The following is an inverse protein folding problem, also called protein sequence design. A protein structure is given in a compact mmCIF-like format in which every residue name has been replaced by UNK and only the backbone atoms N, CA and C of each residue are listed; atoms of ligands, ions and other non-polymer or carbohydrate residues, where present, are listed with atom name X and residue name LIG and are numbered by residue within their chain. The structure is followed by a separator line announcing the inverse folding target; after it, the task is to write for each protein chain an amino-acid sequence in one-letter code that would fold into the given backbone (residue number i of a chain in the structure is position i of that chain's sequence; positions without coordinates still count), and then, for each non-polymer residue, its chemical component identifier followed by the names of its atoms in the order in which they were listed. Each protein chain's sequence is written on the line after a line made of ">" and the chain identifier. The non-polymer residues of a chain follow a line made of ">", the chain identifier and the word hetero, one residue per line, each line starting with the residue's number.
data_IF_455606889719
#
_entry.id   IF_455606889719
#
_cell.length_a   1.000
_cell.length_b   1.000
_cell.length_c   1.000
_cell.angle_alpha   90.00
_cell.angle_beta   90.00
_cell.angle_gamma   90.00
#
_symmetry.space_group_name_H-M   'P 1'
#
loop_
_entity.id
_entity.type
_entity.pdbx_description
1 polymer ?
#
# COMPACT_ATOMS: atom_id res chain seq x y z
N UNK A 1 -0.60 -10.23 -12.41
CA UNK A 1 -0.20 -9.04 -11.69
C UNK A 1 -1.30 -9.60 -10.79
N UNK A 2 -0.65 -9.41 -8.78
CA UNK A 2 -0.90 -9.28 -7.93
C UNK A 2 -2.03 -8.68 -7.85
N UNK A 3 -3.03 -8.72 -6.79
CA UNK A 3 -4.34 -7.60 -6.01
C UNK A 3 -3.39 -6.59 -5.52
N UNK A 4 -3.30 -5.75 -5.46
CA UNK A 4 -2.58 -4.56 -4.84
C UNK A 4 -3.64 -3.99 -4.19
N UNK A 5 -3.81 -3.66 -2.43
CA UNK A 5 -4.37 -2.69 -1.91
C UNK A 5 -3.38 -2.13 -1.24
N UNK A 6 -3.90 -0.74 -1.00
CA UNK A 6 -3.17 0.61 -0.56
C UNK A 6 -4.95 0.73 0.69
N UNK A 7 -4.29 1.17 1.90
CA UNK A 7 -5.07 2.04 2.91
C UNK A 7 -4.57 3.36 3.02
N UNK A 8 -5.45 4.41 3.04
CA UNK A 8 -5.21 5.55 2.48
C UNK A 8 -6.31 7.06 3.51
N UNK A 9 -6.24 8.35 4.02
CA UNK A 9 -6.38 9.11 4.20
C UNK A 9 -6.39 10.20 3.33
N UNK A 10 -7.47 11.37 3.61
CA UNK A 10 -6.94 12.59 2.76
C UNK A 10 -5.77 13.28 3.26
N UNK A 11 -5.71 13.59 2.14
CA UNK A 11 -4.26 14.66 2.44
C UNK A 11 -3.39 13.94 3.65
N UNK A 12 -2.69 12.88 2.38
CA UNK A 12 -1.17 12.06 3.73
C UNK A 12 -0.37 12.40 2.20
N UNK A 13 0.71 12.73 1.80
CA UNK A 13 1.77 13.12 1.00
C UNK A 13 2.39 11.76 1.44
N UNK A 14 2.40 10.93 2.18
CA UNK A 14 3.47 9.71 1.76
C UNK A 14 2.28 8.78 1.35
N UNK A 15 0.71 8.60 1.18
CA UNK A 15 0.12 7.91 0.49
C UNK A 15 0.18 8.18 -1.30
N UNK A 16 0.37 9.73 -1.35
CA UNK A 16 0.62 10.38 -2.55
C UNK A 16 1.32 9.38 -3.18
N UNK A 17 2.95 9.36 -2.75
CA UNK A 17 4.07 9.14 -2.92
C UNK A 17 3.83 7.45 -3.68
N UNK A 18 3.49 6.66 -2.58
CA UNK A 18 3.00 5.24 -2.48
C UNK A 18 2.31 4.76 -3.96
N UNK A 19 1.20 5.75 -3.89
CA UNK A 19 0.24 5.45 -5.38
C UNK A 19 0.89 5.47 -6.25
N UNK A 20 1.66 7.02 -6.47
CA UNK A 20 2.64 7.38 -7.53
C UNK A 20 3.87 6.68 -8.04
N UNK A 21 4.35 5.78 -7.13
CA UNK A 21 5.07 4.80 -7.57
C UNK A 21 4.54 3.59 -7.88
N UNK A 22 3.30 3.32 -7.58
CA UNK A 22 2.37 1.94 -8.02
C UNK A 22 2.32 2.37 -9.59
N UNK A 23 1.54 3.26 -9.62
CA UNK A 23 1.02 4.08 -10.51
C UNK A 23 2.06 4.60 -11.99
N UNK A 24 3.46 4.23 -11.51
CA UNK A 24 4.37 4.55 -12.30
C UNK A 24 4.96 2.98 -13.45
N UNK A 25 4.68 1.84 -11.96
CA UNK A 25 4.97 0.81 -12.84
C UNK A 25 3.89 0.09 -13.53
N UNK A 26 2.07 0.43 -13.74
CA UNK A 26 1.41 0.13 -14.38
C UNK A 26 0.39 -0.51 -13.32
N UNK A 27 0.52 -0.64 -12.27
CA UNK A 27 -0.34 -1.25 -11.64
C UNK A 27 -1.71 -0.59 -11.39
N UNK A 28 -2.56 -1.89 -10.87
CA UNK A 28 -3.54 -1.60 -10.61
C UNK A 28 -4.27 -1.32 -9.15
N UNK A 29 -4.43 -0.50 -8.52
CA UNK A 29 -4.38 -0.41 -7.00
C UNK A 29 -5.72 -0.39 -6.85
N UNK A 30 -6.16 -0.95 -5.35
CA UNK A 30 -7.53 -1.46 -5.05
C UNK A 30 -7.12 0.05 -3.46
N UNK A 31 -7.80 1.33 -3.54
CA UNK A 31 -7.64 2.49 -2.43
C UNK A 31 -8.80 2.18 -1.47
N UNK A 32 -8.42 2.17 0.21
CA UNK A 32 -9.57 2.22 0.71
C UNK A 32 -8.88 2.81 1.49
N UNK A 33 -9.90 4.46 1.52
CA UNK A 33 -9.89 5.07 2.43
C UNK A 33 -10.31 5.07 3.70
N UNK A 34 -9.89 5.20 4.77
CA UNK A 34 -10.02 4.98 5.98
C UNK A 34 -10.80 5.69 7.25
N UNK A 35 -10.79 6.73 6.44
CA UNK A 35 -11.70 7.91 6.64
C UNK A 35 -13.36 8.02 6.79
N UNK A 36 -12.93 7.25 4.98
CA UNK A 36 -14.45 6.99 4.80
C UNK A 36 -15.32 5.40 4.59
N UNK A 37 -14.34 4.39 4.20
CA UNK A 37 -14.38 3.26 5.36
C UNK A 37 -14.94 3.18 6.60
N UNK A 38 -16.28 2.57 6.83
CA UNK A 38 -16.23 2.25 8.20
C UNK A 38 -16.01 1.31 9.25
N UNK A 39 -14.71 0.05 8.55
CA UNK A 39 -14.32 -0.44 8.79
C UNK A 39 -12.56 -1.13 8.34
N UNK A 40 -12.74 0.15 7.30
CA UNK A 40 -11.23 -0.06 7.06
C UNK A 40 -10.17 0.23 7.95
N UNK A 41 -10.38 1.16 8.93
CA UNK A 41 -9.20 1.37 9.65
C UNK A 41 -8.70 -0.01 10.42
N UNK A 42 -9.81 -0.58 11.56
CA UNK A 42 -9.90 -1.74 12.14
C UNK A 42 -9.36 -3.30 11.13
N UNK A 43 -10.02 -3.43 9.91
CA UNK A 43 -8.95 -3.94 9.11
C UNK A 43 -8.19 -3.96 8.93
N UNK A 44 -7.56 -2.26 8.31
CA UNK A 44 -5.81 -2.42 8.08
C UNK A 44 -5.01 -2.52 9.57
N UNK A 45 -5.52 -2.29 10.79
CA UNK A 45 -4.50 -2.63 11.58
C UNK A 45 -4.47 -4.34 12.07
N UNK A 46 -5.48 -4.87 11.51
CA UNK A 46 -5.66 -5.82 12.05
C UNK A 46 -4.79 -6.68 11.05
N UNK A 47 -4.44 -6.80 9.89
CA UNK A 47 -3.53 -7.06 8.46
C UNK A 47 -2.33 -6.28 8.54
N UNK A 48 -2.05 -5.55 9.10
CA UNK A 48 -0.79 -4.86 9.36
C UNK A 48 -0.10 -4.58 10.59
N UNK A 49 -0.45 -5.85 11.22
CA UNK A 49 0.49 -6.36 12.51
C UNK A 49 0.24 -5.58 13.50
N UNK A 50 -0.32 -4.59 13.57
CA UNK A 50 -1.12 -3.51 14.55
C UNK A 50 -0.67 -2.57 14.51
N UNK A 51 -0.36 -2.06 13.07
CA UNK A 51 0.11 -0.57 12.45
C UNK A 51 -0.98 0.56 12.67
N UNK A 52 -0.63 1.32 12.98
CA UNK A 52 -1.78 2.39 12.40
C UNK A 52 -2.00 3.65 11.98
N UNK A 53 -0.31 3.46 11.17
CA UNK A 53 0.11 4.62 9.95
C UNK A 53 -0.79 4.54 8.64
N UNK A 54 -0.64 5.32 7.60
CA UNK A 54 -0.92 5.51 6.41
C UNK A 54 -0.02 5.87 5.76
N UNK A 55 0.55 5.47 4.66
CA UNK A 55 -0.33 4.32 3.62
C UNK A 55 -0.04 2.96 4.07
N UNK A 56 -0.98 2.18 4.01
CA UNK A 56 -0.51 0.62 4.29
C UNK A 56 -0.78 0.01 3.40
N UNK A 57 0.10 -0.73 2.89
CA UNK A 57 0.35 -1.30 1.15
C UNK A 57 0.63 -2.75 1.88
N UNK A 58 -0.33 -3.85 0.35
CA UNK A 58 0.15 -4.67 0.87
C UNK A 58 -0.55 -5.40 -0.71
N UNK A 59 0.75 -6.61 -1.32
CA UNK A 59 0.82 -7.04 -2.76
C UNK A 59 0.49 -8.71 -2.66
N UNK A 60 -0.94 -9.00 -3.09
CA UNK A 60 -1.56 -10.20 -3.00
C UNK A 60 -1.68 -10.33 -1.50
N UNK A 61 -1.16 -11.54 -0.77
CA UNK A 61 -0.78 -11.36 0.52
C UNK A 61 -0.19 -10.92 1.47
N UNK A 62 0.73 -10.35 0.78
CA UNK A 62 2.18 -9.87 1.13
C UNK A 62 1.84 -8.81 1.76
N UNK A 63 2.04 -8.22 3.54
CA UNK A 63 1.97 -6.80 4.07
C UNK A 63 3.46 -6.53 3.30
N UNK A 64 3.41 -5.05 2.50
CA UNK A 64 4.21 -4.28 2.36
C UNK A 64 4.85 -3.34 3.56
N UNK A 65 4.20 -2.72 4.03
CA UNK A 65 3.76 -1.64 5.07
C UNK A 65 3.67 -0.49 4.74
N UNK A 66 4.48 0.99 4.69
CA UNK A 66 4.44 2.07 4.21
C UNK A 66 4.89 2.49 3.26
N UNK A 67 4.97 3.75 3.15
CA UNK A 67 5.67 4.62 1.64
C UNK A 67 7.16 4.20 1.58
N UNK A 68 7.96 4.26 2.81
CA UNK A 68 9.31 4.25 2.66
C UNK A 68 9.73 2.56 2.64
N UNK A 69 8.44 1.68 3.05
CA UNK A 69 8.96 0.29 2.83
C UNK A 69 8.85 -0.21 1.57
N UNK A 70 7.58 0.15 0.84
CA UNK A 70 7.38 0.30 -0.58
C UNK A 70 8.88 1.19 -1.58
N UNK A 71 8.99 2.12 -0.78
CA UNK A 71 10.24 2.79 -2.09
C UNK A 71 11.69 1.76 -1.87
N UNK A 72 12.12 0.83 -0.37
CA UNK A 72 12.44 0.56 -0.18
C UNK A 72 12.65 -0.50 -0.99
N UNK A 73 11.66 -1.28 -0.54
CA UNK A 73 11.47 -2.35 -2.05
C UNK A 73 12.16 -2.16 -3.35
N UNK A 74 11.66 -0.80 -4.08
CA UNK A 74 11.58 -0.54 -5.52
C UNK A 74 13.70 -0.17 -5.50
N UNK A 75 13.94 0.48 -4.52
CA UNK A 75 15.17 0.54 -4.84
C UNK A 75 16.38 -0.63 -4.63
N UNK A 76 15.91 -1.62 -3.88
CA UNK A 76 16.86 -3.14 -4.08
C UNK A 76 16.03 -4.06 -5.57
N UNK A 77 15.27 -3.29 -6.23
CA UNK A 77 15.36 -3.91 -7.49
C UNK A 77 14.01 -5.30 -7.40
N UNK A 78 13.19 -5.41 -6.12
CA UNK A 78 12.23 -6.32 -5.33
C UNK A 78 10.66 -5.95 -5.79
N UNK A 79 10.38 -4.88 -6.03
CA UNK A 79 9.32 -4.45 -6.29
C UNK A 79 8.74 -4.82 -7.56
N UNK A 80 9.63 -4.73 -8.57
CA UNK A 80 9.09 -4.97 -10.05
C UNK A 80 9.08 -7.03 -9.97
N UNK A 81 9.59 -7.64 -9.48
CA UNK A 81 9.31 -8.80 -9.19
C UNK A 81 8.07 -9.31 -8.52
N UNK A 82 7.89 -8.77 -7.74
CA UNK A 82 6.40 -9.03 -6.71
C UNK A 82 5.11 -8.42 -7.76
N UNK A 83 5.17 -7.47 -8.84
CA UNK A 83 4.44 -6.87 -9.49
C UNK A 83 4.29 -7.77 -10.80
N UNK A 84 5.69 -8.60 -11.06
CA UNK A 84 5.10 -9.29 -12.08
C UNK A 84 4.82 -10.44 -11.80
N UNK A 85 4.79 -11.21 -10.01
CA UNK A 85 4.20 -12.76 -10.03
C UNK A 85 2.79 -12.87 -10.71
#
# INVERSE_FOLDING_TARGET
>A
MPKIEVYTKPFCPYCHRAMALLNSKGATIEETNISMSQNGRAEMIARANGRTTVPQIFIGDRHIGGSDDLAALDRAGELDALLAA
#
